data_IF_086563143554
#
_entry.id   IF_086563143554
#
_cell.length_a   1.000
_cell.length_b   1.000
_cell.length_c   1.000
_cell.angle_alpha   90.00
_cell.angle_beta   90.00
_cell.angle_gamma   90.00
#
_symmetry.space_group_name_H-M   'P 1'
#
loop_
_entity.id
_entity.type
_entity.pdbx_description
1 polymer ?
#
# COMPACT_ATOMS: atom_id res chain seq x y z
N UNK A 1 -29.01 -1.07 -6.15
CA UNK A 1 -29.41 -0.39 -4.69
C UNK A 1 -30.34 -1.38 -3.91
N UNK A 2 -30.14 -1.79 -2.63
CA UNK A 2 -31.31 -2.68 -1.85
C UNK A 2 -31.82 -1.25 -0.75
N UNK A 3 -32.94 -1.37 -0.74
CA UNK A 3 -33.77 -0.04 0.16
C UNK A 3 -34.06 -1.11 1.24
N UNK A 4 -33.78 -0.60 2.58
CA UNK A 4 -34.08 -1.02 4.18
C UNK A 4 -34.73 0.13 4.37
N UNK A 5 -35.51 -0.50 5.24
CA UNK A 5 -36.54 0.35 6.23
C UNK A 5 -35.90 2.13 5.95
N UNK A 6 -34.85 2.17 7.21
CA UNK A 6 -34.03 2.82 7.67
C UNK A 6 -32.64 3.51 7.07
N UNK A 7 -32.57 2.56 5.70
CA UNK A 7 -31.30 2.97 5.00
C UNK A 7 -31.34 2.02 3.83
N UNK A 8 -30.77 2.97 2.89
CA UNK A 8 -30.31 2.64 1.51
C UNK A 8 -28.66 2.53 1.10
N UNK A 9 -28.75 0.69 0.43
CA UNK A 9 -27.28 0.61 0.67
C UNK A 9 -27.08 0.38 -1.07
N UNK A 10 -25.72 0.35 -1.59
CA UNK A 10 -25.48 -0.03 -2.82
C UNK A 10 -24.74 -1.11 -2.40
N UNK A 11 -25.57 -2.59 -3.35
CA UNK A 11 -24.72 -3.84 -3.46
C UNK A 11 -24.48 -4.20 -4.81
N UNK A 12 -23.01 -5.14 -5.05
CA UNK A 12 -22.54 -5.32 -6.13
C UNK A 12 -21.97 -6.30 -5.76
N UNK A 13 -21.95 -7.07 -7.40
CA UNK A 13 -21.76 -8.70 -6.94
C UNK A 13 -20.44 -8.57 -7.89
N UNK A 14 -19.76 -9.36 -7.87
CA UNK A 14 -18.15 -9.09 -8.42
C UNK A 14 -17.81 -11.36 -8.19
N UNK A 15 -17.42 -11.27 -9.49
CA UNK A 15 -16.94 -12.62 -9.53
C UNK A 15 -15.87 -12.85 -8.60
N UNK A 16 -16.53 -13.77 -8.32
CA UNK A 16 -15.47 -14.33 -7.49
C UNK A 16 -13.89 -15.09 -8.27
N UNK A 17 -12.35 -14.72 -7.48
CA UNK A 17 -11.37 -15.27 -7.92
C UNK A 17 -10.86 -16.15 -6.65
N UNK A 18 -10.87 -17.49 -7.38
CA UNK A 18 -10.11 -18.91 -6.88
C UNK A 18 -9.06 -18.14 -6.66
N UNK A 19 -8.30 -18.95 -5.18
CA UNK A 19 -6.33 -18.73 -5.42
C UNK A 19 -5.97 -18.52 -3.80
N UNK A 20 -5.01 -18.81 -3.26
CA UNK A 20 -4.85 -18.30 -2.47
C UNK A 20 -4.56 -16.66 -1.90
N UNK A 21 -4.37 -16.50 -0.26
CA UNK A 21 -4.25 -15.45 -0.30
C UNK A 21 -2.66 -15.44 -0.26
N UNK A 22 -1.72 -14.28 -0.52
CA UNK A 22 -0.09 -14.29 -0.07
C UNK A 22 -0.01 -14.25 1.08
N UNK A 23 -0.80 -14.18 2.22
CA UNK A 23 -0.60 -14.36 4.02
C UNK A 23 -0.53 -15.69 3.99
N UNK A 24 -0.94 -16.46 3.45
CA UNK A 24 -1.30 -18.03 3.29
C UNK A 24 -0.01 -18.96 2.73
N UNK A 25 0.56 -18.25 2.38
CA UNK A 25 1.85 -18.99 1.35
C UNK A 25 3.11 -18.37 1.93
N UNK A 26 3.94 -19.33 1.54
CA UNK A 26 5.41 -19.16 2.09
C UNK A 26 5.63 -18.03 1.34
N UNK A 27 6.10 -16.53 1.14
CA UNK A 27 6.83 -15.88 0.25
C UNK A 27 8.60 -16.47 0.11
N UNK A 28 8.41 -16.02 -1.26
CA UNK A 28 10.17 -16.25 -1.77
C UNK A 28 10.26 -15.09 -2.85
N UNK A 29 11.63 -14.70 -2.86
CA UNK A 29 12.22 -13.71 -3.51
C UNK A 29 11.66 -13.29 -5.36
N UNK A 30 11.59 -14.59 -5.79
CA UNK A 30 10.83 -14.66 -7.21
C UNK A 30 9.26 -14.17 -6.98
N UNK A 31 8.68 -14.76 -6.21
CA UNK A 31 6.96 -14.46 -5.84
C UNK A 31 6.77 -12.81 -5.72
N UNK A 32 7.54 -12.18 -4.73
CA UNK A 32 7.53 -10.92 -4.20
C UNK A 32 7.87 -10.44 -5.37
N UNK A 33 8.88 -10.55 -6.10
CA UNK A 33 9.08 -9.73 -7.84
C UNK A 33 7.77 -9.92 -8.44
N UNK A 34 7.13 -10.88 -8.45
CA UNK A 34 5.79 -10.74 -9.29
C UNK A 34 4.67 -10.00 -9.00
N UNK A 35 4.70 -10.03 -7.65
CA UNK A 35 3.86 -9.27 -6.73
C UNK A 35 3.92 -8.01 -7.06
N UNK A 36 5.54 -7.27 -6.52
CA UNK A 36 5.70 -5.97 -7.53
C UNK A 36 5.37 -5.38 -8.79
N UNK A 37 5.88 -6.57 -10.00
CA UNK A 37 5.43 -6.19 -11.33
C UNK A 37 4.14 -5.96 -11.50
N UNK A 38 3.24 -6.64 -10.55
CA UNK A 38 1.34 -6.80 -10.74
C UNK A 38 1.26 -5.67 -10.40
N UNK A 39 1.63 -5.11 -9.08
CA UNK A 39 1.29 -3.46 -8.41
C UNK A 39 1.68 -2.49 -9.42
N UNK A 40 3.37 -2.35 -9.95
CA UNK A 40 3.22 -1.32 -11.09
C UNK A 40 2.54 -1.27 -12.16
N UNK A 41 2.22 -2.56 -12.73
CA UNK A 41 1.15 -2.58 -13.63
C UNK A 41 -0.17 -2.40 -13.42
N UNK A 42 -0.82 -2.40 -12.53
CA UNK A 42 -1.73 -1.53 -12.03
C UNK A 42 -1.64 0.01 -11.62
N UNK A 43 -0.51 0.21 -11.39
CA UNK A 43 -1.19 1.93 -11.04
C UNK A 43 -0.36 2.28 -12.45
N UNK A 44 0.05 1.77 -13.72
CA UNK A 44 0.27 1.81 -14.94
C UNK A 44 -1.27 2.09 -15.63
N UNK A 45 -1.67 0.88 -15.18
CA UNK A 45 -3.25 1.01 -15.42
C UNK A 45 -4.28 2.30 -15.06
N UNK A 46 -3.83 2.54 -14.21
CA UNK A 46 -4.66 3.63 -13.16
C UNK A 46 -4.31 5.08 -13.80
N UNK A 47 -3.35 4.92 -14.88
CA UNK A 47 -3.19 6.42 -15.44
C UNK A 47 -3.65 7.04 -16.13
N UNK A 48 -4.13 8.60 -15.36
CA UNK A 48 -5.79 9.17 -15.90
C UNK A 48 -6.77 8.40 -15.34
N UNK A 49 -6.90 7.68 -14.90
CA UNK A 49 -8.04 7.85 -14.01
C UNK A 49 -8.26 8.32 -12.85
N UNK A 50 -9.73 9.03 -12.62
CA UNK A 50 -9.61 10.67 -12.19
C UNK A 50 -11.13 10.22 -11.44
N UNK A 51 -11.16 10.43 -10.31
CA UNK A 51 -12.60 10.10 -9.43
C UNK A 51 -12.86 11.18 -8.44
N UNK A 52 -13.75 12.41 -7.70
CA UNK A 52 -13.95 13.20 -7.10
C UNK A 52 -13.89 12.71 -5.62
N UNK A 53 -14.16 11.44 -4.56
CA UNK A 53 -13.73 11.15 -3.84
C UNK A 53 -12.03 10.16 -3.56
N UNK A 54 -11.33 10.06 -4.61
CA UNK A 54 -9.99 9.89 -4.17
C UNK A 54 -9.02 11.01 -3.78
N UNK A 55 -9.48 12.01 -3.78
CA UNK A 55 -8.92 12.82 -3.02
C UNK A 55 -9.48 13.44 -1.33
N UNK A 56 -9.41 12.40 -0.85
CA UNK A 56 -10.18 12.34 0.80
C UNK A 56 -9.32 12.60 2.05
N UNK A 57 -9.60 12.62 2.95
CA UNK A 57 -8.95 12.50 4.09
C UNK A 57 -9.05 11.00 4.67
N UNK A 58 -7.82 10.42 4.72
CA UNK A 58 -8.00 8.80 5.05
C UNK A 58 -7.14 8.52 6.01
N UNK A 59 -7.03 7.56 7.14
CA UNK A 59 -6.61 7.34 7.92
C UNK A 59 -5.17 6.38 7.01
N UNK A 60 -5.72 5.49 6.05
CA UNK A 60 -4.96 4.27 6.24
C UNK A 60 -3.81 5.12 4.94
N UNK A 61 -3.81 6.23 4.56
CA UNK A 61 -3.03 7.11 3.48
C UNK A 61 -1.63 7.49 4.64
N UNK A 62 -0.56 6.37 4.89
CA UNK A 62 0.43 6.71 5.66
C UNK A 62 1.26 7.96 4.62
N UNK A 63 0.63 9.03 3.78
CA UNK A 63 1.15 10.25 3.26
C UNK A 63 0.98 11.05 3.96
N UNK A 64 -0.49 11.02 4.79
CA UNK A 64 -0.84 12.09 5.15
C UNK A 64 -1.00 12.25 7.06
N UNK A 65 0.56 12.57 7.09
CA UNK A 65 0.87 12.33 8.19
C UNK A 65 -0.09 13.50 9.48
N UNK A 66 -0.85 13.97 8.83
CA UNK A 66 -1.40 15.04 9.98
C UNK A 66 -2.61 13.74 10.53
N UNK A 67 -3.37 12.88 9.91
CA UNK A 67 -4.15 12.60 10.41
C UNK A 67 -3.46 11.25 11.15
N UNK A 68 -2.41 10.64 10.95
CA UNK A 68 -1.90 9.93 11.92
C UNK A 68 -1.50 10.84 13.42
N UNK A 69 -1.05 11.67 13.26
CA UNK A 69 -0.71 12.69 14.44
C UNK A 69 -1.88 12.61 15.14
N UNK A 70 -3.14 13.15 14.96
CA UNK A 70 -4.66 13.10 15.35
C UNK A 70 -4.74 11.84 16.15
N UNK A 71 -4.40 10.30 15.91
CA UNK A 71 -5.02 9.38 16.53
C UNK A 71 -3.33 8.48 17.55
N UNK A 72 -2.32 9.62 17.59
CA UNK A 72 -1.06 9.31 18.41
C UNK A 72 -1.79 8.79 20.18
N UNK A 73 -2.93 9.90 20.64
CA UNK A 73 -3.49 9.71 21.74
C UNK A 73 -4.45 8.69 22.16
N UNK A 74 -4.59 8.08 20.95
CA UNK A 74 -4.61 6.39 21.53
C UNK A 74 -4.13 5.62 21.40
N UNK A 75 -2.21 5.69 20.97
CA UNK A 75 -1.77 4.64 21.33
C UNK A 75 -0.82 4.44 22.52
N UNK A 76 -0.77 4.16 23.73
CA UNK A 76 -0.51 4.74 25.23
C UNK A 76 1.08 3.58 25.20
N UNK A 77 1.22 2.40 24.03
CA UNK A 77 2.34 1.59 24.77
C UNK A 77 3.33 1.61 23.69
N UNK A 78 2.89 2.11 22.39
CA UNK A 78 3.88 2.26 21.24
C UNK A 78 4.23 3.91 20.90
N UNK A 79 3.87 4.87 21.29
CA UNK A 79 3.49 6.49 21.05
C UNK A 79 5.33 6.72 20.98
N UNK A 80 6.06 6.47 21.64
CA UNK A 80 7.87 6.51 21.21
C UNK A 80 8.27 6.55 20.09
N UNK A 81 7.64 5.25 20.22
CA UNK A 81 8.12 4.75 18.39
C UNK A 81 7.61 5.00 17.24
N UNK A 82 5.97 5.28 17.48
CA UNK A 82 5.27 5.92 16.61
C UNK A 82 6.04 7.13 16.32
N UNK A 83 6.43 8.09 17.12
CA UNK A 83 6.50 9.76 17.22
C UNK A 83 8.11 9.83 16.56
N UNK A 84 9.14 8.93 16.89
CA UNK A 84 10.46 8.44 16.20
C UNK A 84 10.18 8.26 14.92
N UNK A 85 9.53 7.61 14.47
CA UNK A 85 9.03 7.25 12.27
C UNK A 85 8.52 8.78 12.11
N UNK A 86 7.51 9.03 12.66
CA UNK A 86 6.80 10.58 12.21
C UNK A 86 8.42 11.34 12.07
N UNK A 87 9.08 11.73 13.12
CA UNK A 87 10.29 12.59 12.90
C UNK A 87 11.40 12.02 11.54
N UNK A 88 11.33 10.87 11.49
CA UNK A 88 12.18 10.37 10.30
C UNK A 88 11.73 11.03 9.03
N UNK A 89 10.44 10.70 9.07
CA UNK A 89 8.95 10.72 7.79
C UNK A 89 9.44 12.34 7.80
N UNK A 90 9.48 13.47 8.74
CA UNK A 90 9.16 14.38 8.43
C UNK A 90 11.02 15.05 7.90
N UNK A 91 12.08 14.76 8.63
CA UNK A 91 13.38 14.84 7.93
C UNK A 91 13.87 14.29 7.06
N UNK A 92 13.30 13.56 6.20
CA UNK A 92 13.87 12.85 4.77
C UNK A 92 13.09 12.49 3.97
N UNK A 93 11.73 13.28 4.05
CA UNK A 93 10.34 12.83 2.88
C UNK A 93 9.61 14.32 2.75
N UNK A 94 9.35 14.57 4.16
CA UNK A 94 7.99 16.43 3.97
C UNK A 94 9.20 17.05 3.07
N UNK A 95 9.94 17.65 3.24
CA UNK A 95 10.67 18.74 2.76
C UNK A 95 10.71 18.68 1.05
N UNK A 96 10.43 17.48 0.74
CA UNK A 96 10.46 17.54 -0.83
C UNK A 96 8.79 16.33 -1.79
N UNK A 97 8.16 16.32 -0.31
CA UNK A 97 6.97 15.59 -0.83
C UNK A 97 6.26 15.96 -2.37
N UNK A 98 6.55 17.16 -2.76
CA UNK A 98 5.80 17.90 -3.90
C UNK A 98 6.42 17.70 -4.82
N UNK A 99 8.09 17.09 -4.85
CA UNK A 99 8.70 16.68 -5.80
C UNK A 99 8.35 15.14 -6.00
N UNK A 100 7.97 14.54 -5.27
CA UNK A 100 7.53 12.92 -5.35
C UNK A 100 6.31 13.02 -6.54
N UNK A 101 6.59 11.51 -6.90
CA UNK A 101 5.20 11.14 -8.10
C UNK A 101 3.92 10.96 -7.04
N UNK A 102 3.08 11.51 -7.98
CA UNK A 102 1.45 10.64 -7.05
C UNK A 102 0.62 10.34 -7.90
N UNK A 103 -0.56 9.72 -7.50
CA UNK A 103 -1.79 9.19 -8.87
C UNK A 103 -2.27 8.69 -7.91
N UNK A 104 -3.64 8.18 -8.47
CA UNK A 104 -4.06 7.03 -8.13
C UNK A 104 -3.42 5.75 -7.63
N UNK A 105 -3.63 5.22 -6.64
CA UNK A 105 -3.01 3.80 -5.98
C UNK A 105 -3.91 3.11 -4.98
N UNK A 106 -4.15 1.66 -5.31
CA UNK A 106 -4.54 0.78 -4.36
C UNK A 106 -5.00 0.86 -3.31
N UNK A 107 -3.68 1.35 -2.76
CA UNK A 107 -2.83 1.88 -1.16
C UNK A 107 -3.90 0.86 0.09
N UNK A 108 -4.02 -0.35 -0.60
CA UNK A 108 -4.54 -1.36 0.34
C UNK A 108 -3.65 -3.01 -0.54
N UNK A 109 -2.51 -2.80 -1.20
CA UNK A 109 -2.03 -4.02 -1.73
C UNK A 109 -1.06 -4.64 -0.65
N UNK A 110 -1.94 -4.84 0.27
CA UNK A 110 -1.29 -5.72 1.49
C UNK A 110 -1.43 -7.24 0.86
N UNK A 111 -0.97 -8.54 1.88
CA UNK A 111 -1.13 -10.20 1.96
C UNK A 111 -1.95 -10.44 2.02
N UNK A 112 -3.35 -9.53 2.64
CA UNK A 112 -4.57 -10.02 3.06
C UNK A 112 -5.54 -9.65 1.76
N UNK A 113 -5.56 -8.93 0.47
CA UNK A 113 -5.62 -8.92 -0.71
C UNK A 113 -5.13 -8.94 -2.00
N UNK A 114 -3.76 -9.85 -2.28
CA UNK A 114 -3.22 -9.93 -2.75
C UNK A 114 -3.64 -11.70 -3.09
N UNK A 115 -4.26 -12.21 -4.56
CA UNK A 115 -4.66 -13.69 -4.62
C UNK A 115 -3.37 -14.17 -5.62
N UNK A 116 -2.93 -15.70 -5.09
CA UNK A 116 -2.06 -16.17 -5.83
C UNK A 116 -2.33 -17.54 -6.43
N UNK A 117 -1.88 -17.80 -7.46
CA UNK A 117 -2.38 -19.31 -8.20
C UNK A 117 -1.16 -20.25 -7.13
N UNK A 118 -1.87 -21.70 -7.73
CA UNK A 118 -1.42 -22.63 -7.15
C UNK A 118 0.38 -22.74 -8.09
N UNK A 119 1.11 -22.20 -8.39
CA UNK A 119 2.43 -21.99 -9.13
C UNK A 119 2.71 -20.68 -8.14
N UNK A 120 2.14 -20.06 -7.47
CA UNK A 120 2.86 -19.10 -6.86
C UNK A 120 2.90 -17.43 -7.50
N UNK A 121 1.98 -17.52 -8.42
CA UNK A 121 2.11 -16.54 -9.48
C UNK A 121 0.89 -15.63 -8.95
N UNK A 122 0.88 -13.88 -8.98
CA UNK A 122 0.25 -13.56 -8.39
C UNK A 122 -0.99 -13.39 -9.39
N UNK A 123 -2.42 -13.93 -9.03
CA UNK A 123 -3.30 -13.95 -9.78
C UNK A 123 -3.98 -12.51 -10.16
N UNK A 124 -4.74 -11.81 -9.09
CA UNK A 124 -5.50 -10.63 -8.78
C UNK A 124 -5.43 -10.18 -7.40
N UNK A 125 -5.55 -9.04 -7.33
CA UNK A 125 -5.67 -8.03 -6.29
C UNK A 125 -7.18 -7.62 -5.92
N UNK A 126 -7.57 -7.58 -4.53
CA UNK A 126 -8.87 -7.03 -4.41
C UNK A 126 -9.29 -6.23 -3.60
N UNK A 127 -10.22 -5.70 -3.06
CA UNK A 127 -10.61 -4.87 -1.96
C UNK A 127 -9.92 -3.19 -2.93
N UNK A 128 -10.52 -2.51 -3.67
CA UNK A 128 -10.14 -1.33 -4.38
C UNK A 128 -11.05 -0.23 -3.42
N UNK A 129 -11.68 -0.75 -2.06
CA UNK A 129 -12.16 0.82 -1.08
C UNK A 129 -11.27 1.36 -0.70
N UNK A 130 -10.25 1.64 -0.79
CA UNK A 130 -8.95 2.26 -0.58
C UNK A 130 -8.54 3.13 -1.44
N UNK A 131 -8.79 3.00 -2.33
CA UNK A 131 -7.62 3.17 -3.23
C UNK A 131 -8.03 5.18 -3.22
N UNK A 132 -7.14 6.09 -3.19
CA UNK A 132 -6.62 7.12 -3.00
C UNK A 132 -5.94 7.50 -4.05
N UNK A 133 -5.46 8.97 -3.86
CA UNK A 133 -4.68 10.12 -4.60
C UNK A 133 -3.97 10.55 -3.81
N UNK A 134 -2.35 9.66 -4.15
CA UNK A 134 -1.08 9.76 -3.15
C UNK A 134 -0.32 9.58 -3.83
N UNK A 135 0.93 9.67 -2.67
CA UNK A 135 2.48 9.52 -3.58
C UNK A 135 2.65 7.61 -3.91
N UNK A 136 2.98 7.95 -4.72
CA UNK A 136 3.43 6.44 -6.42
C UNK A 136 4.20 5.39 -5.27
N UNK A 137 4.47 6.03 -4.36
CA UNK A 137 6.16 5.35 -3.74
C UNK A 137 5.33 4.47 -2.67
N UNK A 138 4.29 5.08 -2.03
CA UNK A 138 3.02 4.40 -1.19
C UNK A 138 2.17 3.28 -1.76
N UNK A 139 1.98 2.55 -3.23
CA UNK A 139 1.94 1.16 -3.42
C UNK A 139 2.93 0.19 -3.15
N UNK A 140 3.87 0.52 -3.48
CA UNK A 140 4.67 -1.38 -3.14
C UNK A 140 5.00 -0.83 -1.41
N UNK A 141 5.05 0.40 -0.91
CA UNK A 141 5.32 0.19 0.41
C UNK A 141 4.65 -0.05 1.50
N UNK A 142 3.02 -0.19 0.76
CA UNK A 142 2.12 -0.84 1.72
C UNK A 142 2.57 -2.50 1.92
N UNK A 143 2.55 -3.11 0.62
CA UNK A 143 3.07 -4.35 0.62
C UNK A 143 3.99 -4.70 1.19
N UNK A 144 5.00 -3.70 1.43
CA UNK A 144 6.26 -4.14 1.59
C UNK A 144 6.44 -4.10 3.26
N UNK A 145 5.34 -3.08 4.17
CA UNK A 145 5.07 -3.28 5.31
C UNK A 145 4.35 -4.53 5.81
N UNK A 146 3.62 -4.87 5.45
CA UNK A 146 3.17 -6.49 5.71
C UNK A 146 3.93 -7.42 5.59
N UNK A 147 4.57 -7.34 4.66
CA UNK A 147 5.62 -8.03 4.32
C UNK A 147 7.06 -8.40 5.62
N UNK A 148 7.16 -7.55 5.84
CA UNK A 148 8.79 -6.52 6.98
C UNK A 148 7.59 -7.26 8.47
N UNK A 149 6.57 -7.63 8.88
CA UNK A 149 5.84 -7.63 9.97
C UNK A 149 5.59 -9.12 10.11
N UNK A 150 5.67 -9.89 9.17
CA UNK A 150 5.58 -11.19 8.73
C UNK A 150 6.65 -11.98 8.76
N UNK A 151 7.90 -11.76 8.23
CA UNK A 151 8.68 -12.39 8.59
C UNK A 151 10.31 -11.70 9.17
N UNK A 152 10.86 -12.54 9.82
CA UNK A 152 12.34 -12.59 10.18
C UNK A 152 12.77 -11.71 9.56
N UNK A 153 13.57 -11.95 8.30
CA UNK A 153 14.47 -11.46 7.59
C UNK A 153 13.60 -10.91 6.37
N UNK A 154 13.30 -9.86 6.48
CA UNK A 154 12.56 -9.11 5.33
C UNK A 154 12.85 -8.48 4.02
N UNK A 155 14.27 -8.46 4.24
CA UNK A 155 15.24 -7.30 3.55
C UNK A 155 14.98 -7.71 1.86
N UNK A 156 15.33 -8.99 1.81
CA UNK A 156 15.59 -9.74 0.55
C UNK A 156 14.24 -9.52 0.25
N UNK A 157 13.40 -10.23 0.27
CA UNK A 157 12.29 -10.20 -0.14
C UNK A 157 11.61 -9.11 -0.56
N UNK A 158 11.29 -8.05 0.91
CA UNK A 158 10.93 -6.65 0.11
C UNK A 158 12.05 -5.94 -0.89
N UNK A 159 12.96 -6.28 -1.02
CA UNK A 159 13.70 -5.39 -2.26
C UNK A 159 13.79 -6.79 -3.30
N UNK A 160 13.70 -7.33 -3.49
CA UNK A 160 12.96 -7.82 -4.87
C UNK A 160 11.37 -7.28 -5.59
N UNK A 161 10.62 -7.37 -4.12
CA UNK A 161 9.14 -6.82 -4.50
C UNK A 161 9.34 -5.34 -5.21
N UNK A 162 9.93 -4.26 -4.81
CA UNK A 162 10.50 -3.21 -4.48
C UNK A 162 11.27 -2.97 -6.26
N UNK A 163 11.76 -3.82 -6.55
CA UNK A 163 12.97 -4.44 -7.66
C UNK A 163 11.56 -4.49 -8.87
N UNK A 164 10.87 -5.80 -8.68
CA UNK A 164 9.69 -5.88 -9.78
C UNK A 164 8.60 -4.63 -9.65
N UNK A 165 8.22 -3.69 -9.09
CA UNK A 165 7.25 -2.26 -9.37
C UNK A 165 8.25 -2.10 -9.82
N UNK A 166 9.45 -1.49 -9.86
CA UNK A 166 10.35 -0.68 -10.85
C UNK A 166 10.74 -1.22 -11.78
N UNK A 167 10.47 -2.03 -12.52
CA UNK A 167 10.81 -2.49 -13.39
C UNK A 167 9.70 -2.00 -14.20
N UNK A 168 8.38 -2.29 -13.57
CA UNK A 168 7.57 -1.74 -14.37
C UNK A 168 6.94 -0.18 -14.70
N UNK A 169 6.70 0.40 -13.39
CA UNK A 169 6.19 1.92 -12.58
C UNK A 169 7.99 2.15 -12.55
N UNK A 170 8.55 2.97 -13.07
CA UNK A 170 9.58 4.13 -12.75
C UNK A 170 9.09 4.68 -11.75
N UNK A 171 10.14 4.81 -10.71
CA UNK A 171 10.33 5.72 -9.46
C UNK A 171 11.63 6.72 -9.59
N UNK A 172 11.25 8.19 -9.19
CA UNK A 172 12.40 8.62 -9.24
C UNK A 172 13.15 8.36 -8.17
N UNK A 173 13.97 8.87 -8.18
CA UNK A 173 15.48 8.75 -7.14
C UNK A 173 15.02 8.87 -5.68
N UNK A 174 13.69 10.36 -5.37
CA UNK A 174 13.13 10.32 -4.69
C UNK A 174 11.95 9.84 -3.87
N UNK A 175 11.54 9.48 -5.06
CA UNK A 175 10.70 8.38 -5.04
C UNK A 175 11.43 7.13 -4.20
N UNK A 176 11.93 6.48 -4.35
CA UNK A 176 13.23 5.62 -4.18
C UNK A 176 13.07 5.84 -2.91
N UNK A 177 14.24 6.59 -2.38
CA UNK A 177 15.04 7.26 -1.09
C UNK A 177 13.53 7.28 -0.04
N UNK A 178 12.38 7.37 -0.42
CA UNK A 178 11.09 8.27 0.42
C UNK A 178 10.53 6.56 0.68
N UNK A 179 10.78 5.25 0.22
CA UNK A 179 9.73 3.84 0.24
C UNK A 179 10.01 3.36 1.09
N UNK A 180 11.38 3.42 1.92
CA UNK A 180 11.71 2.99 3.31
C UNK A 180 10.71 3.78 4.39
N UNK A 181 10.99 5.03 4.43
CA UNK A 181 9.80 5.99 5.19
C UNK A 181 8.53 6.07 5.29
N UNK A 182 7.97 5.27 3.82
CA UNK A 182 6.35 5.44 3.56
C UNK A 182 6.39 3.58 4.45
N UNK A 183 6.81 2.87 4.40
CA UNK A 183 7.11 1.68 4.55
C UNK A 183 6.62 1.43 6.00
N UNK A 184 7.58 2.15 6.69
CA UNK A 184 7.02 2.16 8.58
C UNK A 184 6.35 3.63 9.02
N UNK A 185 6.18 4.55 7.90
CA UNK A 185 4.54 4.78 8.41
C UNK A 185 3.64 4.06 8.55
N UNK A 186 3.46 3.02 7.40
CA UNK A 186 2.33 2.41 7.27
C UNK A 186 2.46 1.30 8.43
N UNK A 187 3.57 0.94 8.72
CA UNK A 187 3.42 0.17 10.06
C UNK A 187 2.62 0.75 11.53
N UNK A 188 2.88 2.15 11.35
CA UNK A 188 2.57 2.66 12.67
C UNK A 188 0.81 3.32 12.46
N UNK A 189 0.04 2.76 11.26
CA UNK A 189 -1.37 2.88 10.86
C UNK A 189 -1.96 1.74 11.18
#
# INVERSE_FOLDING_TARGET
VIECPNSRNYVRLLTYIEGDFLKDVKPNSAMLFSVGEFLGNLDKALIGFEHKSSSREFIWDAAQIHVLISQLDHSKNDRSLIEYFIELYKDNVFGHINELSKGIIHNDGNDHNVIMDQNGKIKSIIDFGDMVFSLQALEPAVCMAYIAMNEEAPFELIASLLKGYSLTKALSEKDLESVVYLMCLRMCV
#
